data_IF_705230334560
#
_entry.id   IF_705230334560
#
_cell.length_a   1.000
_cell.length_b   1.000
_cell.length_c   1.000
_cell.angle_alpha   90.00
_cell.angle_beta   90.00
_cell.angle_gamma   90.00
#
_symmetry.space_group_name_H-M   'P 1'
#
loop_
_entity.id
_entity.type
_entity.pdbx_description
1 polymer ?
#
# COMPACT_ATOMS: atom_id res chain seq x y z
N UNK A 1 -0.43 0.52 -12.14
CA UNK A 1 0.71 0.09 -12.36
C UNK A 1 1.70 0.44 -13.42
N UNK A 2 2.50 0.53 -13.33
CA UNK A 2 3.47 0.87 -14.60
C UNK A 2 3.67 0.43 -15.80
N UNK A 3 3.85 0.70 -16.96
CA UNK A 3 4.36 0.12 -18.23
C UNK A 3 5.60 -0.78 -17.92
N UNK A 4 5.24 -2.28 -18.44
CA UNK A 4 6.54 -2.89 -18.23
C UNK A 4 7.84 -2.15 -18.42
N UNK A 5 8.55 -2.15 -17.22
CA UNK A 5 10.30 -1.77 -17.57
C UNK A 5 10.42 -0.26 -17.35
N UNK A 6 8.96 0.74 -17.61
CA UNK A 6 9.04 2.11 -17.49
C UNK A 6 9.01 2.54 -15.99
N UNK A 7 8.89 3.89 -15.76
CA UNK A 7 9.09 4.84 -14.69
C UNK A 7 7.59 5.40 -14.50
N UNK A 8 6.40 4.80 -14.46
CA UNK A 8 5.09 5.32 -15.24
C UNK A 8 4.22 4.98 -13.90
N UNK A 9 4.62 4.54 -13.01
CA UNK A 9 2.90 3.68 -11.72
C UNK A 9 3.44 5.10 -10.90
N UNK A 10 2.34 5.09 -10.23
CA UNK A 10 1.16 5.99 -9.48
C UNK A 10 1.31 5.14 -8.40
N UNK A 11 1.79 5.91 -7.29
CA UNK A 11 1.03 5.57 -5.63
C UNK A 11 0.57 6.94 -5.19
N UNK A 12 -0.68 6.99 -4.82
CA UNK A 12 -0.94 8.04 -3.96
C UNK A 12 -1.56 7.46 -2.39
N UNK A 13 -1.57 8.32 -1.56
CA UNK A 13 -1.83 7.53 0.32
C UNK A 13 -2.64 9.13 0.90
N UNK A 14 -3.53 9.10 0.92
CA UNK A 14 -4.21 10.12 2.14
C UNK A 14 -4.73 9.54 3.33
N UNK A 15 -4.52 10.72 4.49
CA UNK A 15 -4.86 10.21 5.52
C UNK A 15 -5.73 11.64 6.09
N UNK A 16 -7.00 11.67 6.55
CA UNK A 16 -7.78 12.30 6.80
C UNK A 16 -8.41 13.32 5.40
N UNK A 17 -8.67 11.99 4.26
CA UNK A 17 -8.82 13.06 3.01
C UNK A 17 -7.53 13.56 2.45
N UNK A 18 -6.72 14.01 3.08
CA UNK A 18 -5.88 14.91 2.72
C UNK A 18 -4.72 14.09 2.44
N UNK A 19 -3.95 14.58 0.73
CA UNK A 19 -2.96 13.94 0.54
C UNK A 19 -1.56 13.86 1.26
N UNK A 20 -1.14 12.99 1.09
CA UNK A 20 0.08 12.73 2.59
C UNK A 20 1.21 11.86 1.60
N UNK A 21 1.27 11.14 0.19
CA UNK A 21 2.20 10.75 -0.55
C UNK A 21 1.59 11.20 -1.67
N UNK A 22 2.23 11.45 -2.99
CA UNK A 22 2.08 11.30 -4.27
C UNK A 22 3.76 10.87 -4.80
N UNK A 23 3.63 10.04 -5.83
CA UNK A 23 4.61 9.19 -6.47
C UNK A 23 4.19 9.18 -7.74
N UNK A 24 4.48 9.43 -8.75
CA UNK A 24 4.38 9.04 -10.21
C UNK A 24 5.66 8.33 -10.91
N UNK A 25 6.63 7.90 -10.20
CA UNK A 25 7.49 7.41 -11.46
C UNK A 25 8.39 6.10 -10.65
N UNK A 26 6.93 5.40 -10.37
CA UNK A 26 7.23 4.51 -9.63
C UNK A 26 7.40 3.18 -10.90
N UNK A 27 8.34 2.34 -10.97
CA UNK A 27 8.43 0.98 -11.33
C UNK A 27 7.83 0.18 -10.61
N UNK A 28 7.14 -0.79 -10.56
CA UNK A 28 6.53 -1.70 -9.96
C UNK A 28 6.57 -2.75 -10.80
N UNK A 29 6.48 -3.45 -11.77
CA UNK A 29 6.85 -4.65 -12.53
C UNK A 29 7.56 -4.71 -14.07
N UNK A 30 7.92 -5.73 -14.40
CA UNK A 30 9.00 -5.42 -15.66
C UNK A 30 8.07 -6.50 -16.99
N UNK A 31 7.11 -6.94 -16.51
CA UNK A 31 6.03 -8.08 -17.09
C UNK A 31 4.53 -7.90 -16.94
N UNK A 32 4.00 -7.14 -18.16
CA UNK A 32 2.77 -7.62 -18.18
C UNK A 32 1.56 -8.47 -17.32
N UNK A 33 2.38 -9.84 -17.10
CA UNK A 33 2.01 -11.11 -16.20
C UNK A 33 1.62 -10.84 -15.05
N UNK A 34 2.70 -9.18 -14.50
CA UNK A 34 1.43 -9.07 -12.96
C UNK A 34 0.61 -8.04 -12.76
N UNK A 35 0.00 -7.89 -11.69
CA UNK A 35 -1.22 -7.23 -11.65
C UNK A 35 -1.69 -6.93 -10.34
N UNK A 36 -2.14 -6.04 -9.83
CA UNK A 36 -3.06 -6.03 -8.54
C UNK A 36 -3.91 -7.07 -8.31
N UNK A 37 -3.43 -7.96 -7.68
CA UNK A 37 -4.26 -8.98 -7.62
C UNK A 37 -5.01 -9.47 -5.96
N UNK A 38 -4.63 -8.34 -5.16
CA UNK A 38 -5.10 -9.02 -3.54
C UNK A 38 -4.86 -7.49 -2.98
N UNK A 39 -5.74 -7.67 -1.99
CA UNK A 39 -5.77 -6.50 -0.76
C UNK A 39 -5.20 -6.92 0.62
N UNK A 40 -4.01 -6.34 0.78
CA UNK A 40 -3.30 -7.01 2.05
C UNK A 40 -3.74 -6.29 3.49
N UNK A 41 -4.47 -6.71 4.13
CA UNK A 41 -4.37 -6.26 5.97
C UNK A 41 -3.20 -7.00 6.45
N UNK A 42 -2.32 -6.37 6.77
CA UNK A 42 -1.36 -6.90 7.86
C UNK A 42 -0.97 -5.59 8.80
N UNK A 43 -0.96 -6.33 10.27
CA UNK A 43 -1.13 -5.47 11.49
C UNK A 43 -0.20 -6.26 12.46
N UNK A 44 0.75 -5.81 13.12
CA UNK A 44 1.80 -6.64 14.00
C UNK A 44 2.92 -5.92 14.33
N UNK A 45 3.14 -6.06 15.41
CA UNK A 45 4.33 -4.83 16.39
C UNK A 45 5.61 -5.44 15.43
N UNK A 46 6.24 -4.25 14.29
CA UNK A 46 7.21 -5.01 13.68
C UNK A 46 9.00 -5.12 13.65
N UNK A 47 9.21 -4.84 13.28
CA UNK A 47 11.14 -4.97 13.29
C UNK A 47 11.47 -6.24 13.20
N UNK A 48 13.01 -6.16 13.42
CA UNK A 48 13.47 -7.74 13.37
C UNK A 48 14.13 -7.67 14.81
N UNK A 49 13.85 -7.60 15.82
CA UNK A 49 14.59 -7.63 16.64
C UNK A 49 13.55 -7.37 18.34
N UNK A 50 14.02 -7.33 19.25
CA UNK A 50 12.93 -6.63 20.69
C UNK A 50 12.68 -5.86 20.81
N UNK A 51 13.33 -4.53 20.19
CA UNK A 51 12.81 -2.68 20.35
C UNK A 51 11.36 -2.64 20.10
N UNK A 52 10.91 -3.94 19.37
CA UNK A 52 9.51 -3.25 18.63
C UNK A 52 8.43 -4.03 19.49
N UNK A 53 9.02 -4.30 20.43
CA UNK A 53 7.92 -5.37 21.41
C UNK A 53 7.27 -4.08 22.26
N UNK A 54 5.57 -4.04 21.97
CA UNK A 54 4.98 -3.66 22.80
C UNK A 54 5.31 -3.95 24.27
N UNK A 55 4.55 -2.69 25.18
CA UNK A 55 5.18 -2.27 26.47
C UNK A 55 3.52 -3.12 27.39
N UNK A 56 2.55 -3.15 26.58
CA UNK A 56 1.08 -3.44 27.34
C UNK A 56 0.25 -3.92 25.94
N UNK A 57 -0.63 -4.93 26.07
CA UNK A 57 -1.74 -5.49 25.74
C UNK A 57 -2.34 -4.11 24.44
N UNK A 58 -2.02 -4.18 23.35
CA UNK A 58 -2.44 -2.91 22.54
C UNK A 58 -3.60 -3.80 22.15
N UNK A 59 -5.20 -2.92 21.42
CA UNK A 59 -6.16 -3.49 20.34
C UNK A 59 -6.03 -2.31 19.09
N UNK A 60 -6.27 -2.82 18.21
CA UNK A 60 -6.23 -1.72 17.12
C UNK A 60 -7.84 -2.36 16.28
N UNK A 61 -8.97 -1.15 16.01
CA UNK A 61 -10.47 -1.30 15.18
C UNK A 61 -10.08 -0.96 13.75
N UNK A 62 -10.62 -2.07 12.88
CA UNK A 62 -10.85 -1.28 11.57
C UNK A 62 -11.63 -1.57 11.09
N UNK A 63 -13.02 -0.60 9.92
CA UNK A 63 -14.23 -0.76 9.68
C UNK A 63 -14.05 -0.04 8.00
N UNK A 64 -15.35 -0.26 7.41
CA UNK A 64 -15.75 0.52 5.91
C UNK A 64 -14.18 0.13 4.97
N UNK A 65 -13.69 -0.56 4.89
CA UNK A 65 -12.97 -1.40 3.70
C UNK A 65 -13.46 -1.01 2.39
N UNK A 66 -12.96 0.19 1.12
CA UNK A 66 -13.22 -0.14 0.38
C UNK A 66 -12.47 -0.27 -0.83
N UNK A 67 -12.63 -1.33 -1.61
CA UNK A 67 -11.36 -1.89 -2.59
C UNK A 67 -12.52 -1.49 -3.96
N UNK A 68 -11.80 -0.67 -4.93
CA UNK A 68 -12.34 0.08 -5.97
C UNK A 68 -11.36 -0.32 -7.00
N UNK A 69 -11.43 -1.13 -8.05
CA UNK A 69 -10.76 -1.05 -9.53
C UNK A 69 -10.73 0.40 -10.08
N UNK A 70 -9.83 0.88 -10.26
CA UNK A 70 -10.38 2.11 -10.98
C UNK A 70 -9.65 1.78 -12.35
N UNK A 71 -10.38 2.15 -13.39
CA UNK A 71 -10.08 2.26 -14.49
C UNK A 71 -10.25 3.23 -15.34
N UNK A 72 -8.61 3.97 -15.59
CA UNK A 72 -8.43 5.34 -16.46
C UNK A 72 -8.28 4.67 -17.86
N UNK A 73 -9.81 5.53 -18.37
CA UNK A 73 -9.50 5.40 -20.29
C UNK A 73 -8.66 5.80 -20.64
#
# INVERSE_FOLDING_TARGET
MNTPGKRDGTLQAFFDNQPVLKMDSIRFRDTDALAIDGFLLSTFFGGGDASWETTAQETIYFDNFQIIKIAFE
#
